data_IF_834276012207
#
_entry.id   IF_834276012207
#
_cell.length_a   1.000
_cell.length_b   1.000
_cell.length_c   1.000
_cell.angle_alpha   90.00
_cell.angle_beta   90.00
_cell.angle_gamma   90.00
#
_symmetry.space_group_name_H-M   'P 1'
#
loop_
_entity.id
_entity.type
_entity.pdbx_description
1 polymer ?
#
# COMPACT_ATOMS: atom_id res chain seq x y z
N UNK A 1 -3.24 -10.71 -9.55
CA UNK A 1 -2.62 -9.39 -9.08
C UNK A 1 -3.28 -8.23 -9.80
N UNK A 2 -4.13 -7.42 -9.23
CA UNK A 2 -5.28 -6.84 -9.99
C UNK A 2 -4.55 -5.58 -10.58
N UNK A 3 -3.62 -5.08 -10.36
CA UNK A 3 -2.17 -4.18 -10.72
C UNK A 3 -1.91 -4.48 -12.12
N UNK A 4 -2.00 -5.56 -12.32
CA UNK A 4 -1.88 -5.65 -14.22
C UNK A 4 -3.01 -5.70 -15.29
N UNK A 5 -3.67 -5.37 -14.72
CA UNK A 5 -5.07 -4.87 -15.32
C UNK A 5 -5.16 -3.57 -15.92
N UNK A 6 -4.44 -2.86 -14.72
CA UNK A 6 -4.38 -1.52 -14.74
C UNK A 6 -3.53 -1.50 -16.09
N UNK A 7 -1.97 -1.54 -15.13
CA UNK A 7 -1.35 -1.63 -16.67
C UNK A 7 -1.48 -1.74 -17.92
N UNK A 8 -2.08 -3.01 -17.92
CA UNK A 8 -2.60 -3.49 -19.42
C UNK A 8 -3.39 -2.23 -20.25
N UNK A 9 -4.47 -1.81 -18.99
CA UNK A 9 -5.16 -0.68 -19.58
C UNK A 9 -4.46 0.56 -20.19
N UNK A 10 -3.59 1.16 -19.31
CA UNK A 10 -2.88 2.29 -19.71
C UNK A 10 -2.06 2.31 -20.98
N UNK A 11 -0.96 0.37 -21.17
CA UNK A 11 -0.25 0.29 -22.34
C UNK A 11 -1.53 -0.08 -23.45
N UNK A 12 -2.41 -0.16 -23.27
CA UNK A 12 -3.74 -0.45 -24.58
C UNK A 12 -3.93 0.80 -24.91
N UNK A 13 -4.58 2.45 -24.20
CA UNK A 13 -3.94 3.18 -24.11
C UNK A 13 -3.72 3.98 -25.29
N UNK A 14 -1.60 3.68 -24.84
CA UNK A 14 -0.61 3.76 -25.68
C UNK A 14 -0.43 3.30 -26.93
N UNK A 15 -0.95 1.68 -27.02
CA UNK A 15 -1.30 0.97 -28.25
C UNK A 15 -2.19 1.66 -29.51
N UNK A 16 -3.30 2.55 -28.63
CA UNK A 16 -4.11 2.60 -29.94
C UNK A 16 -3.77 4.47 -30.14
N UNK A 17 -2.52 4.63 -29.83
CA UNK A 17 -2.08 5.97 -30.54
C UNK A 17 -1.17 5.91 -31.54
N UNK A 18 -0.40 4.36 -31.12
CA UNK A 18 0.50 4.38 -32.36
C UNK A 18 -0.54 3.20 -33.44
N UNK A 19 -1.55 2.94 -33.19
CA UNK A 19 -2.71 2.55 -34.01
C UNK A 19 -3.31 3.69 -34.87
N UNK A 20 -3.51 4.68 -34.30
CA UNK A 20 -4.77 5.97 -35.11
C UNK A 20 -3.19 6.32 -35.93
N UNK A 21 -2.01 6.23 -35.46
CA UNK A 21 -0.70 7.44 -35.95
C UNK A 21 -0.38 5.99 -37.39
N UNK A 22 -0.02 5.14 -37.24
CA UNK A 22 -0.19 4.11 -38.54
C UNK A 22 -1.35 4.25 -39.36
N UNK A 23 -2.75 4.28 -39.11
CA UNK A 23 -3.70 4.82 -39.98
C UNK A 23 -3.83 5.67 -40.35
N UNK A 24 -3.31 6.92 -39.81
CA UNK A 24 -2.94 8.22 -40.85
C UNK A 24 -1.62 7.90 -41.48
N UNK A 25 -0.40 7.79 -41.98
CA UNK A 25 0.02 7.19 -42.08
C UNK A 25 -0.12 6.53 -43.70
N UNK A 26 -1.04 5.39 -43.01
CA UNK A 26 -1.57 4.35 -44.06
C UNK A 26 -1.94 5.58 -45.10
N UNK A 27 -3.48 5.98 -44.72
CA UNK A 27 -4.17 7.29 -45.67
C UNK A 27 -3.22 8.17 -46.51
N UNK A 28 -2.19 8.70 -46.10
CA UNK A 28 -1.62 9.30 -46.98
C UNK A 28 -0.79 8.56 -47.92
N UNK A 29 -0.44 7.60 -47.88
CA UNK A 29 0.58 6.10 -48.51
C UNK A 29 -1.11 6.00 -49.93
N UNK A 30 -1.72 5.64 -49.41
CA UNK A 30 -3.03 5.31 -50.71
C UNK A 30 -3.69 6.97 -51.27
N UNK A 31 -4.10 8.03 -50.43
CA UNK A 31 -4.40 9.22 -51.35
C UNK A 31 -3.22 10.40 -51.83
N UNK A 32 -1.96 9.62 -51.46
CA UNK A 32 -0.65 10.52 -52.16
C UNK A 32 -1.20 12.02 -52.00
N UNK A 33 -1.96 12.30 -50.84
CA UNK A 33 -2.39 13.87 -50.67
C UNK A 33 -1.80 14.17 -49.17
N UNK A 34 -0.05 14.16 -48.69
CA UNK A 34 0.25 14.56 -47.48
C UNK A 34 0.04 15.79 -46.62
N UNK A 35 -1.63 16.03 -47.24
CA UNK A 35 -1.82 16.86 -46.23
C UNK A 35 -2.15 17.87 -45.10
N UNK A 36 -1.80 18.60 -44.02
CA UNK A 36 -2.14 18.98 -42.87
C UNK A 36 -3.33 18.07 -42.19
N UNK A 37 -4.53 18.58 -43.21
CA UNK A 37 -5.88 18.04 -42.68
C UNK A 37 -5.54 16.30 -42.36
N UNK A 38 -4.78 15.67 -43.30
CA UNK A 38 -5.53 13.87 -43.30
C UNK A 38 -4.12 13.84 -41.89
N UNK A 39 -3.17 14.63 -41.38
CA UNK A 39 -2.29 13.79 -40.37
C UNK A 39 -2.50 14.59 -39.30
N UNK A 40 -3.73 15.84 -39.38
CA UNK A 40 -4.25 16.24 -37.72
C UNK A 40 -5.09 15.51 -37.44
N UNK A 41 -6.19 15.07 -38.68
CA UNK A 41 -6.87 13.78 -38.46
C UNK A 41 -6.52 12.62 -37.57
N UNK A 42 -5.42 12.10 -37.76
CA UNK A 42 -4.96 10.60 -37.19
C UNK A 42 -4.79 11.25 -36.21
N UNK A 43 -3.99 12.30 -35.40
CA UNK A 43 -3.34 12.69 -34.44
C UNK A 43 -4.76 12.74 -33.46
N UNK A 44 -5.81 13.58 -33.72
CA UNK A 44 -7.30 13.64 -32.74
C UNK A 44 -7.66 12.14 -32.40
N UNK A 45 -7.83 11.32 -33.35
CA UNK A 45 -8.13 9.95 -33.18
C UNK A 45 -7.09 9.08 -31.97
N UNK A 46 -5.85 9.09 -32.12
CA UNK A 46 -4.90 9.16 -31.42
C UNK A 46 -5.07 9.31 -29.88
N UNK A 47 -5.57 10.35 -30.12
CA UNK A 47 -5.96 11.24 -28.52
C UNK A 47 -6.92 10.53 -27.80
N UNK A 48 -8.04 10.86 -28.73
CA UNK A 48 -9.32 9.85 -27.86
C UNK A 48 -8.83 9.04 -27.78
N UNK A 49 -8.64 7.79 -27.70
CA UNK A 49 -8.31 6.42 -27.72
C UNK A 49 -7.25 6.10 -26.36
N UNK A 50 -6.38 7.42 -26.15
CA UNK A 50 -6.09 8.13 -24.63
C UNK A 50 -6.70 8.37 -23.93
N UNK A 51 -7.23 9.46 -24.09
CA UNK A 51 -8.35 9.57 -22.86
C UNK A 51 -9.46 8.81 -22.42
N UNK A 52 -9.79 7.53 -23.05
CA UNK A 52 -10.72 6.39 -23.05
C UNK A 52 -10.03 5.36 -22.23
N UNK A 53 -8.74 5.11 -22.64
CA UNK A 53 -8.14 3.98 -21.99
C UNK A 53 -7.46 5.06 -20.34
N UNK A 54 -7.40 6.18 -19.98
CA UNK A 54 -7.05 6.87 -18.82
C UNK A 54 -8.21 6.73 -18.12
N UNK A 55 -9.69 7.12 -18.78
CA UNK A 55 -10.92 6.96 -17.91
C UNK A 55 -11.00 5.60 -17.71
N UNK A 56 -10.59 4.88 -18.37
CA UNK A 56 -11.50 2.94 -17.54
C UNK A 56 -10.05 3.22 -16.72
N UNK A 57 -9.01 3.60 -17.23
CA UNK A 57 -7.93 3.34 -16.08
C UNK A 57 -7.72 3.72 -14.44
N UNK A 58 -8.20 5.21 -14.28
CA UNK A 58 -8.25 5.91 -12.59
C UNK A 58 -9.96 5.12 -12.37
N UNK A 59 -10.91 4.45 -12.64
CA UNK A 59 -11.70 3.98 -11.71
C UNK A 59 -11.04 3.17 -11.44
N UNK A 60 -10.40 1.65 -11.97
CA UNK A 60 -9.96 0.81 -11.84
C UNK A 60 -8.65 0.57 -10.96
N UNK A 61 -8.03 1.63 -10.66
CA UNK A 61 -7.26 1.94 -9.82
C UNK A 61 -7.61 2.24 -8.50
N UNK A 62 -8.73 2.92 -8.39
CA UNK A 62 -9.60 3.46 -7.38
C UNK A 62 -10.05 2.72 -6.74
N UNK A 63 -10.80 1.47 -7.53
CA UNK A 63 -11.68 0.00 -7.02
C UNK A 63 -10.67 -0.62 -6.52
N UNK A 64 -9.41 -1.02 -7.11
CA UNK A 64 -7.86 -1.87 -6.40
C UNK A 64 -8.18 -1.25 -5.26
N UNK A 65 -7.63 0.35 -4.98
CA UNK A 65 -7.46 0.70 -3.62
C UNK A 65 -8.28 0.21 -2.79
N UNK A 66 -9.82 0.21 -2.96
CA UNK A 66 -10.81 0.01 -2.38
C UNK A 66 -10.66 -1.50 -1.74
N UNK A 67 -10.59 -2.06 -2.41
CA UNK A 67 -10.87 -3.71 -2.30
C UNK A 67 -9.81 -4.32 -1.86
N UNK A 68 -8.18 -3.58 -1.83
CA UNK A 68 -7.15 -4.23 -1.48
C UNK A 68 -7.23 -3.59 -0.07
N UNK A 69 -7.79 -2.44 0.52
CA UNK A 69 -8.28 -2.12 2.17
C UNK A 69 -9.01 -2.92 2.75
N UNK A 70 -9.76 -3.47 2.37
CA UNK A 70 -10.69 -4.72 2.68
C UNK A 70 -10.42 -5.81 2.97
N UNK A 71 -9.33 -5.93 1.83
CA UNK A 71 -8.70 -7.80 1.90
C UNK A 71 -7.62 -7.60 2.98
N UNK A 72 -6.87 -6.96 3.32
CA UNK A 72 -5.42 -6.68 3.84
C UNK A 72 -6.31 -6.35 5.41
N UNK A 73 -7.25 -5.74 5.44
CA UNK A 73 -7.70 -5.66 7.42
C UNK A 73 -8.47 -7.29 7.46
N UNK A 74 -8.86 -8.26 6.35
CA UNK A 74 -9.42 -9.32 6.90
C UNK A 74 -8.17 -10.05 7.06
N UNK A 75 -7.06 -10.07 6.53
CA UNK A 75 -6.09 -10.74 6.55
C UNK A 75 -4.96 -10.33 8.46
N UNK A 76 -4.94 -8.88 8.60
CA UNK A 76 -5.02 -8.87 9.67
C UNK A 76 -5.16 -9.28 10.77
N UNK A 77 -6.52 -9.48 10.30
CA UNK A 77 -7.62 -10.05 11.46
C UNK A 77 -7.21 -11.61 11.63
N UNK A 78 -6.71 -12.40 11.09
CA UNK A 78 -6.62 -13.62 10.98
C UNK A 78 -4.98 -14.05 11.34
N UNK A 79 -4.15 -13.19 11.05
CA UNK A 79 -2.77 -13.02 11.60
C UNK A 79 -2.46 -12.38 13.29
N UNK A 80 -3.56 -11.40 13.68
CA UNK A 80 -4.05 -11.28 14.74
C UNK A 80 -4.38 -12.49 15.96
N UNK A 81 -5.30 -13.24 14.91
CA UNK A 81 -5.75 -14.42 15.77
C UNK A 81 -4.94 -15.19 15.60
N UNK A 82 -3.86 -15.58 14.96
CA UNK A 82 -2.97 -16.87 15.05
C UNK A 82 -1.81 -16.53 16.31
N UNK A 83 -1.51 -15.09 16.70
CA UNK A 83 -0.84 -14.60 17.36
C UNK A 83 -1.26 -14.83 18.63
N UNK A 84 -2.10 -14.70 18.67
CA UNK A 84 -2.82 -15.05 20.09
C UNK A 84 -3.42 -16.25 20.23
N UNK A 85 -3.55 -17.13 20.08
CA UNK A 85 -3.86 -18.39 20.00
C UNK A 85 -1.66 -19.03 19.76
N UNK A 86 -0.97 -18.78 19.65
CA UNK A 86 0.39 -19.24 20.00
C UNK A 86 0.73 -18.72 21.47
N UNK A 87 0.73 -17.36 21.49
CA UNK A 87 0.79 -16.76 22.82
C UNK A 87 -0.10 -18.02 23.97
N UNK A 88 -1.33 -17.80 24.18
CA UNK A 88 -2.18 -18.67 25.01
C UNK A 88 -1.21 -20.20 24.97
N UNK A 89 -1.16 -20.56 23.64
CA UNK A 89 -0.55 -22.20 24.06
C UNK A 89 1.04 -21.88 24.94
N UNK A 90 1.55 -20.90 24.74
CA UNK A 90 3.12 -20.72 25.37
C UNK A 90 2.94 -20.52 26.35
N UNK A 91 1.69 -20.16 27.09
CA UNK A 91 1.43 -19.37 28.50
C UNK A 91 0.75 -20.86 29.57
N UNK A 92 -0.25 -21.40 28.69
CA UNK A 92 -0.71 -23.04 29.06
C UNK A 92 0.74 -23.75 29.26
N UNK A 93 1.76 -24.13 28.12
CA UNK A 93 2.49 -24.97 28.54
C UNK A 93 3.40 -24.32 29.55
N UNK A 94 3.82 -23.23 29.56
CA UNK A 94 4.42 -22.35 31.06
C UNK A 94 3.62 -22.73 32.17
N UNK A 95 2.11 -23.01 32.22
CA UNK A 95 1.28 -23.10 33.34
C UNK A 95 1.29 -24.80 33.94
N UNK A 96 1.53 -25.28 32.84
CA UNK A 96 1.79 -26.99 33.04
C UNK A 96 3.14 -27.34 34.11
N UNK A 97 4.32 -26.32 34.02
CA UNK A 97 5.20 -26.37 34.39
C UNK A 97 5.07 -25.76 35.77
N UNK A 98 4.34 -24.99 36.21
CA UNK A 98 4.38 -24.24 36.86
C UNK A 98 3.29 -24.81 38.67
N UNK A 99 2.96 -25.89 38.71
CA UNK A 99 1.84 -25.97 39.61
C UNK A 99 2.94 -26.84 41.00
N UNK A 100 3.34 -25.65 41.61
CA UNK A 100 3.54 -26.05 43.31
C UNK A 100 3.22 -24.29 43.47
N UNK A 101 1.99 -24.53 44.50
CA UNK A 101 1.42 -23.48 45.01
C UNK A 101 1.47 -23.55 46.78
N UNK A 102 1.42 -22.19 46.87
CA UNK A 102 1.29 -21.88 48.16
C UNK A 102 2.17 -22.47 49.85
N UNK A 103 2.46 -22.07 50.75
CA UNK A 103 1.94 -20.35 51.41
C UNK A 103 3.42 -20.27 52.51
N UNK A 104 3.49 -19.31 53.31
CA UNK A 104 3.65 -18.07 53.63
C UNK A 104 4.66 -18.15 55.39
N UNK A 105 4.90 -17.01 55.61
CA UNK A 105 5.65 -16.44 57.51
C UNK A 105 7.57 -17.17 57.01
N UNK A 106 8.31 -16.16 56.74
CA UNK A 106 9.15 -15.57 57.55
C UNK A 106 9.68 -14.09 56.70
N UNK A 107 9.56 -13.08 57.96
CA UNK A 107 10.18 -11.71 57.55
C UNK A 107 11.28 -11.41 59.03
N UNK A 108 11.92 -10.54 58.86
CA UNK A 108 12.33 -9.35 58.05
C UNK A 108 14.44 -9.34 58.03
N UNK A 109 14.69 -8.43 57.89
CA UNK A 109 16.13 -7.19 58.00
C UNK A 109 16.98 -7.99 56.85
N UNK A 110 17.92 -7.46 56.26
CA UNK A 110 18.46 -6.15 56.37
C UNK A 110 18.77 -5.26 54.71
N UNK A 111 17.98 -4.00 54.61
CA UNK A 111 18.63 -3.13 54.51
C UNK A 111 20.70 -3.30 53.41
N UNK A 112 20.20 -2.08 52.71
CA UNK A 112 20.76 -1.07 52.66
C UNK A 112 20.85 -0.23 51.00
N UNK A 113 19.86 1.22 51.31
CA UNK A 113 20.70 2.42 50.34
C UNK A 113 21.07 2.32 48.43
N UNK A 114 19.88 2.68 48.12
CA UNK A 114 19.69 3.82 47.27
C UNK A 114 18.54 4.59 47.28
N UNK A 115 18.47 5.74 47.60
CA UNK A 115 17.43 6.76 47.56
C UNK A 115 17.38 7.17 46.40
N UNK A 116 16.09 8.49 46.73
CA UNK A 116 15.25 8.78 45.90
C UNK A 116 15.39 9.83 44.68
N UNK A 117 14.46 10.03 43.64
CA UNK A 117 13.84 11.49 42.84
C UNK A 117 14.31 11.02 41.37
N UNK A 118 13.68 11.08 40.61
CA UNK A 118 12.16 12.25 40.56
C UNK A 118 11.65 11.35 39.07
N UNK A 119 10.31 12.27 39.03
CA UNK A 119 9.08 11.90 38.46
C UNK A 119 9.17 12.48 36.85
N UNK A 120 8.17 11.96 36.16
CA UNK A 120 8.34 11.52 34.52
C UNK A 120 7.59 12.97 33.53
N UNK A 121 7.04 12.52 32.21
CA UNK A 121 7.83 12.67 31.09
C UNK A 121 7.40 14.36 30.83
N UNK A 122 7.65 14.64 29.61
CA UNK A 122 7.84 13.82 27.94
C UNK A 122 8.26 14.58 26.80
N UNK A 123 8.62 13.84 25.89
CA UNK A 123 8.60 14.41 24.70
C UNK A 123 8.80 15.67 24.13
N UNK A 124 9.36 15.95 23.03
CA UNK A 124 9.72 17.29 22.15
C UNK A 124 10.53 18.79 22.37
N UNK A 125 11.15 18.55 21.76
CA UNK A 125 11.90 19.74 21.26
C UNK A 125 13.24 19.71 20.72
N UNK A 126 13.22 19.18 19.05
CA UNK A 126 14.30 19.03 18.01
C UNK A 126 13.79 19.87 16.55
N UNK A 127 13.72 21.33 17.34
CA UNK A 127 13.11 21.77 15.98
C UNK A 127 13.73 23.26 16.21
N UNK A 128 15.03 23.25 16.52
CA UNK A 128 16.07 24.39 16.54
C UNK A 128 17.21 24.23 16.28
N UNK A 129 17.64 23.73 14.91
CA UNK A 129 19.19 23.99 14.37
C UNK A 129 19.17 23.93 13.23
N UNK A 130 18.34 24.03 11.87
CA UNK A 130 18.15 24.47 10.88
C UNK A 130 17.99 25.73 10.31
N UNK A 131 18.65 26.97 11.32
CA UNK A 131 18.33 28.30 10.33
C UNK A 131 19.38 29.22 11.14
N UNK A 132 20.46 28.97 10.80
CA UNK A 132 21.49 30.15 11.42
C UNK A 132 22.73 29.35 10.54
#
# INVERSE_FOLDING_TARGET
RMGTLANAATLLGLLGTVMGLIKAFHNISITGSGGPAVISSGIAEALLTTAFGLFIGIPTLFFYNYFSKKSNELSMELDGISDRIVVLFNNLKKQSSGTKTSDPASVPAAESAFGPQDSPPPFFNGINNCLV
#
